data_IF_276565950909
#
_entry.id   IF_276565950909
#
_cell.length_a   1.000
_cell.length_b   1.000
_cell.length_c   1.000
_cell.angle_alpha   90.00
_cell.angle_beta   90.00
_cell.angle_gamma   90.00
#
_symmetry.space_group_name_H-M   'P 1'
#
loop_
_entity.id
_entity.type
_entity.pdbx_description
1 polymer ?
#
# COMPACT_ATOMS: atom_id res chain seq x y z
N UNK A 1 19.64 -16.49 0.32
CA UNK A 1 18.80 -15.93 -0.16
C UNK A 1 17.58 -17.26 -0.79
N UNK A 2 18.23 -18.15 -1.57
CA UNK A 2 16.89 -19.26 -1.86
C UNK A 2 16.67 -20.28 -0.61
N UNK A 3 17.92 -20.47 -0.06
CA UNK A 3 17.83 -21.33 1.51
C UNK A 3 17.01 -20.88 2.61
N UNK A 4 17.19 -19.54 2.85
CA UNK A 4 16.23 -18.73 3.64
C UNK A 4 15.20 -18.07 3.85
N UNK A 5 14.73 -18.51 2.16
CA UNK A 5 13.29 -17.88 1.93
C UNK A 5 12.28 -19.66 2.04
N UNK A 6 12.81 -20.47 1.47
CA UNK A 6 13.01 -21.88 2.14
C UNK A 6 12.34 -22.59 3.16
N UNK A 7 13.22 -21.77 4.67
CA UNK A 7 13.49 -22.08 5.97
C UNK A 7 12.43 -21.48 6.27
N UNK A 8 12.48 -20.00 5.74
CA UNK A 8 11.38 -18.92 6.11
C UNK A 8 9.79 -19.37 5.85
N UNK A 9 9.79 -20.19 4.79
CA UNK A 9 8.26 -20.72 4.30
C UNK A 9 7.60 -21.57 5.17
N UNK A 10 8.93 -22.92 5.15
CA UNK A 10 8.41 -23.95 6.26
C UNK A 10 8.06 -23.57 8.06
N UNK A 11 9.37 -22.12 8.06
CA UNK A 11 9.02 -22.12 9.50
C UNK A 11 7.62 -21.20 9.83
N UNK A 12 7.08 -20.59 8.71
CA UNK A 12 5.89 -19.53 8.85
C UNK A 12 4.45 -20.93 8.58
N UNK A 13 4.49 -22.02 7.85
CA UNK A 13 3.77 -22.88 7.82
C UNK A 13 3.59 -23.68 8.58
N UNK A 14 4.74 -24.22 9.67
CA UNK A 14 4.19 -25.29 10.91
C UNK A 14 4.80 -24.41 12.07
N UNK A 15 4.68 -22.89 11.82
CA UNK A 15 4.88 -22.55 13.57
C UNK A 15 5.99 -22.72 13.94
N UNK A 16 7.16 -22.72 13.38
CA UNK A 16 8.43 -22.81 13.87
C UNK A 16 9.64 -21.79 13.68
N UNK A 17 10.12 -21.80 14.66
CA UNK A 17 11.34 -20.64 14.64
C UNK A 17 12.48 -21.18 13.62
N UNK A 18 13.45 -20.56 12.67
CA UNK A 18 14.34 -21.08 11.97
C UNK A 18 15.69 -20.75 12.59
N UNK A 19 16.01 -20.68 13.55
CA UNK A 19 16.60 -20.79 14.30
C UNK A 19 16.67 -22.03 15.36
N UNK A 20 15.57 -22.48 15.84
CA UNK A 20 15.34 -23.42 17.03
C UNK A 20 16.23 -24.93 15.52
N UNK A 21 16.09 -24.96 14.20
CA UNK A 21 16.28 -25.96 13.11
C UNK A 21 18.04 -26.28 13.33
N UNK A 22 18.23 -27.38 13.55
CA UNK A 22 19.62 -28.14 12.98
C UNK A 22 20.20 -27.94 11.89
N UNK A 23 21.18 -28.41 11.71
CA UNK A 23 21.61 -28.80 10.37
C UNK A 23 21.71 -29.31 9.43
N UNK A 24 21.24 -30.74 10.29
CA UNK A 24 20.25 -31.44 9.30
C UNK A 24 18.91 -31.48 9.20
N UNK A 25 18.13 -31.09 9.82
CA UNK A 25 16.96 -30.71 9.29
C UNK A 25 16.76 -29.43 8.28
N UNK A 26 17.50 -28.55 8.58
CA UNK A 26 17.85 -27.40 7.34
C UNK A 26 18.13 -28.06 6.03
N UNK A 27 18.75 -29.12 6.11
CA UNK A 27 19.47 -29.97 4.98
C UNK A 27 18.37 -30.39 4.35
N UNK A 28 17.61 -31.51 5.08
CA UNK A 28 16.55 -32.29 4.94
C UNK A 28 14.94 -31.49 4.49
N UNK A 29 15.00 -29.99 4.86
CA UNK A 29 13.58 -29.21 4.30
C UNK A 29 14.39 -29.06 3.25
N UNK A 30 15.50 -28.45 2.93
CA UNK A 30 15.97 -27.89 1.41
C UNK A 30 15.43 -29.30 0.76
N UNK A 31 15.65 -30.94 0.66
CA UNK A 31 15.64 -31.61 -0.05
C UNK A 31 14.32 -31.95 -0.16
N UNK A 32 13.51 -31.47 0.63
CA UNK A 32 12.06 -32.19 0.52
C UNK A 32 11.70 -33.28 1.16
N UNK A 33 11.99 -33.15 2.21
CA UNK A 33 11.77 -34.42 3.22
C UNK A 33 10.47 -34.11 3.99
N UNK A 34 9.92 -35.08 4.36
CA UNK A 34 8.18 -34.56 5.79
C UNK A 34 8.91 -34.41 7.07
N UNK A 35 9.25 -33.92 7.75
CA UNK A 35 10.24 -33.67 8.78
C UNK A 35 8.64 -33.29 10.22
N UNK A 36 8.62 -34.17 11.06
CA UNK A 36 8.11 -33.19 12.28
C UNK A 36 8.27 -32.41 12.58
N UNK A 37 7.31 -31.43 12.94
CA UNK A 37 7.91 -30.70 13.52
C UNK A 37 8.60 -30.47 15.16
N UNK A 38 9.52 -29.76 15.32
CA UNK A 38 9.88 -29.94 16.65
C UNK A 38 9.29 -29.87 18.06
N UNK A 39 9.26 -30.07 18.75
CA UNK A 39 8.44 -30.49 20.08
C UNK A 39 8.28 -28.93 20.88
N UNK A 40 7.52 -28.64 21.01
CA UNK A 40 7.00 -27.29 22.38
C UNK A 40 8.39 -26.97 23.29
N UNK A 41 8.23 -28.18 23.86
CA UNK A 41 9.03 -28.05 25.27
C UNK A 41 10.59 -27.65 24.51
N UNK A 42 11.40 -28.54 23.80
CA UNK A 42 12.46 -28.02 23.10
C UNK A 42 12.89 -26.42 22.96
N UNK A 43 11.80 -25.93 22.44
CA UNK A 43 11.41 -24.16 22.30
C UNK A 43 11.71 -23.40 23.11
N UNK A 44 11.01 -23.89 24.33
CA UNK A 44 11.26 -22.94 25.72
C UNK A 44 12.82 -23.28 26.29
N UNK A 45 13.06 -24.56 26.38
CA UNK A 45 14.93 -24.83 26.85
C UNK A 45 15.39 -23.71 25.81
N UNK A 46 15.34 -23.76 24.95
CA UNK A 46 16.42 -22.65 23.86
C UNK A 46 16.30 -21.27 23.78
N UNK A 47 14.97 -20.95 24.44
CA UNK A 47 14.54 -19.22 24.85
C UNK A 47 14.79 -19.29 26.26
N UNK A 48 14.74 -20.08 27.27
CA UNK A 48 15.26 -19.38 28.51
C UNK A 48 16.93 -19.72 28.35
N UNK A 49 17.34 -20.50 27.84
CA UNK A 49 19.16 -19.98 27.96
C UNK A 49 19.85 -18.77 26.78
N UNK A 50 18.58 -18.21 26.09
CA UNK A 50 19.08 -17.14 25.26
C UNK A 50 18.94 -16.07 25.93
N UNK A 51 17.64 -15.88 26.76
CA UNK A 51 17.59 -14.85 27.48
C UNK A 51 18.53 -14.68 28.96
N UNK A 52 18.88 -15.71 29.08
CA UNK A 52 20.18 -15.53 30.35
C UNK A 52 21.32 -14.94 29.79
N UNK A 53 21.46 -15.06 28.67
CA UNK A 53 22.83 -14.39 27.82
C UNK A 53 22.43 -12.84 27.29
N UNK A 54 20.76 -12.54 27.04
CA UNK A 54 21.16 -11.19 26.49
C UNK A 54 20.83 -10.14 27.70
N UNK A 55 20.92 -10.25 28.76
CA UNK A 55 20.72 -8.82 29.74
C UNK A 55 21.97 -8.37 30.21
N UNK A 56 22.73 -8.02 29.71
CA UNK A 56 24.19 -7.65 30.08
C UNK A 56 24.97 -6.73 28.40
N UNK A 57 24.14 -6.52 27.36
CA UNK A 57 24.99 -5.74 26.38
C UNK A 57 24.27 -4.90 26.03
N UNK A 58 24.41 -3.83 25.77
CA UNK A 58 23.57 -2.05 25.23
C UNK A 58 23.92 -2.62 23.66
N UNK A 59 23.00 -2.07 23.45
CA UNK A 59 23.17 -3.38 21.67
C UNK A 59 23.45 -1.83 20.77
N UNK A 60 24.53 -2.00 20.47
CA UNK A 60 25.65 -1.40 18.84
C UNK A 60 25.68 -2.33 17.91
N UNK A 61 24.63 -1.51 16.81
CA UNK A 61 24.47 -2.44 16.11
C UNK A 61 25.44 -2.33 14.51
N UNK A 62 26.41 -3.71 14.65
CA UNK A 62 27.47 -3.64 13.47
C UNK A 62 27.12 -3.97 12.32
N UNK A 63 27.20 -3.05 11.40
CA UNK A 63 26.87 -3.29 9.72
C UNK A 63 28.26 -3.40 9.04
N UNK A 64 28.00 -4.72 8.28
CA UNK A 64 29.49 -5.37 7.56
C UNK A 64 28.82 -4.69 6.00
N UNK A 65 29.90 -4.01 5.32
CA UNK A 65 29.61 -3.46 3.41
C UNK A 65 31.08 -3.80 3.40
N UNK A 66 31.08 -3.40 2.02
CA UNK A 66 32.29 -3.92 0.88
C UNK A 66 32.18 -2.60 0.40
N UNK A 67 33.21 -2.20 0.28
CA UNK A 67 33.40 -0.46 -0.55
C UNK A 67 33.75 -1.36 -2.01
N UNK A 68 33.99 0.08 -2.92
CA UNK A 68 34.16 -0.02 -4.50
C UNK A 68 35.77 -1.26 -4.72
N UNK A 69 35.77 -1.09 -3.66
CA UNK A 69 37.83 -2.04 -3.96
C UNK A 69 37.67 -3.38 -3.12
N UNK A 70 36.09 -3.75 -3.05
CA UNK A 70 36.42 -5.29 -2.40
C UNK A 70 36.95 -5.51 -0.46
N UNK A 71 37.23 -4.09 -0.03
CA UNK A 71 37.39 -4.19 1.23
C UNK A 71 36.63 -4.20 2.38
N UNK A 72 36.63 -4.93 3.04
CA UNK A 72 35.25 -4.62 4.24
C UNK A 72 35.48 -3.99 5.21
N UNK A 73 34.13 -3.36 5.53
CA UNK A 73 34.06 -2.14 6.12
C UNK A 73 33.15 -2.29 7.27
N UNK A 74 33.44 -2.52 8.71
CA UNK A 74 32.79 -2.69 9.70
C UNK A 74 32.14 -1.47 10.57
N UNK A 75 31.05 -1.22 10.47
CA UNK A 75 30.27 0.20 10.69
C UNK A 75 29.55 0.25 11.97
N UNK A 76 30.50 0.58 12.81
CA UNK A 76 29.21 -0.19 14.66
C UNK A 76 28.30 1.69 14.77
N UNK A 77 26.61 1.42 14.64
CA UNK A 77 26.27 2.25 14.67
C UNK A 77 25.53 2.71 15.98
N UNK A 78 25.81 3.35 17.35
CA UNK A 78 25.38 3.30 18.72
C UNK A 78 23.89 4.41 18.72
N UNK A 79 23.54 5.08 17.92
CA UNK A 79 22.64 6.14 18.18
C UNK A 79 21.22 5.62 17.34
N UNK A 80 20.17 5.85 18.02
CA UNK A 80 18.78 5.59 17.33
C UNK A 80 18.50 6.33 16.10
N UNK A 81 19.17 7.46 15.96
CA UNK A 81 18.55 8.66 14.96
C UNK A 81 19.43 8.32 13.34
N UNK A 82 20.81 7.97 13.83
CA UNK A 82 21.76 7.42 12.75
C UNK A 82 21.09 5.97 12.07
N UNK A 83 20.47 4.75 12.90
CA UNK A 83 19.67 3.88 12.24
C UNK A 83 18.75 4.14 11.64
N UNK A 84 17.55 5.14 11.99
CA UNK A 84 16.45 5.81 11.12
C UNK A 84 16.80 6.59 10.08
N UNK A 85 17.64 7.06 9.97
CA UNK A 85 18.66 7.17 8.44
C UNK A 85 18.85 6.28 7.47
N UNK A 86 19.43 5.64 8.36
CA UNK A 86 20.18 4.39 7.53
C UNK A 86 19.16 3.55 6.91
N UNK A 87 17.67 2.92 7.75
CA UNK A 87 17.08 2.07 7.39
C UNK A 87 16.43 2.95 6.32
N UNK A 88 16.19 4.45 6.10
CA UNK A 88 15.56 4.87 4.89
C UNK A 88 16.06 4.79 3.88
N UNK A 89 17.26 4.68 3.63
CA UNK A 89 18.08 4.54 2.29
C UNK A 89 18.33 3.08 1.57
N UNK A 90 17.42 2.04 2.69
CA UNK A 90 17.44 1.03 2.32
C UNK A 90 16.57 0.49 2.32
N UNK A 91 14.96 1.10 2.75
CA UNK A 91 13.99 0.29 2.76
C UNK A 91 13.06 0.47 1.41
N UNK A 92 13.12 1.48 0.77
CA UNK A 92 12.57 2.32 -0.21
C UNK A 92 13.13 1.45 -1.81
N UNK A 93 13.91 1.15 -1.86
CA UNK A 93 14.95 0.49 -3.30
C UNK A 93 14.01 -1.07 -3.01
N UNK A 94 14.40 -1.97 -1.68
CA UNK A 94 13.47 -2.94 -1.63
C UNK A 94 11.86 -3.08 -2.08
N UNK A 95 11.72 -1.90 -1.76
CA UNK A 95 10.20 -2.00 -2.01
C UNK A 95 9.82 -1.07 -3.43
N UNK A 96 10.64 -0.34 -4.17
CA UNK A 96 10.34 -0.26 -5.27
C UNK A 96 10.95 -1.29 -6.77
N UNK A 97 11.78 -2.59 -6.14
CA UNK A 97 11.95 -3.36 -6.72
C UNK A 97 10.66 -4.67 -6.64
N UNK A 98 10.08 -4.53 -5.21
CA UNK A 98 9.08 -5.50 -5.07
C UNK A 98 8.22 -4.72 -6.13
N UNK A 99 7.45 -3.42 -6.09
CA UNK A 99 6.45 -3.04 -6.29
C UNK A 99 6.56 -3.28 -8.17
N UNK A 100 7.40 -3.65 -9.03
CA UNK A 100 7.64 -3.88 -9.92
C UNK A 100 7.28 -5.31 -10.29
N UNK A 101 6.52 -6.00 -9.59
CA UNK A 101 5.85 -7.45 -9.52
C UNK A 101 4.38 -7.45 -8.99
N UNK A 102 3.99 -6.18 -9.01
CA UNK A 102 2.66 -6.08 -8.53
C UNK A 102 1.45 -6.04 -9.58
N UNK A 103 2.06 -6.42 -10.89
CA UNK A 103 1.09 -7.00 -12.24
C UNK A 103 0.97 -8.36 -12.15
N UNK A 104 2.23 -9.19 -11.13
CA UNK A 104 1.77 -11.07 -11.15
C UNK A 104 0.67 -10.86 -10.24
N UNK A 105 0.24 -10.19 -9.30
CA UNK A 105 -0.66 -10.33 -8.52
C UNK A 105 -2.37 -9.87 -9.13
N UNK A 106 -2.65 -9.02 -10.02
CA UNK A 106 -3.45 -8.77 -10.94
C UNK A 106 -4.30 -9.75 -11.70
N UNK A 107 -3.23 -10.94 -11.88
CA UNK A 107 -3.74 -12.07 -12.46
C UNK A 107 -4.60 -13.00 -11.39
N UNK A 108 -4.54 -12.81 -10.03
CA UNK A 108 -5.44 -13.71 -8.92
C UNK A 108 -5.86 -12.21 -8.21
N UNK A 109 -7.05 -12.26 -8.76
CA UNK A 109 -8.30 -10.99 -7.97
C UNK A 109 -9.45 -11.61 -7.79
N UNK A 110 -9.50 -11.79 -5.93
CA UNK A 110 -10.66 -12.18 -5.11
C UNK A 110 -11.76 -10.83 -5.01
N UNK A 111 -12.63 -11.08 -5.26
CA UNK A 111 -14.07 -10.44 -4.39
C UNK A 111 -15.03 -10.82 -3.45
N UNK A 112 -14.32 -10.21 -1.94
CA UNK A 112 -15.14 -10.80 -1.11
C UNK A 112 -16.74 -9.83 -1.25
N UNK A 113 -17.62 -10.30 -1.56
CA UNK A 113 -19.64 -9.73 -1.81
C UNK A 113 -20.04 -10.75 -0.38
N UNK A 114 -20.60 -9.79 0.03
CA UNK A 114 -21.60 -10.60 1.10
C UNK A 114 -23.10 -11.23 0.09
N UNK A 115 -24.15 -11.84 0.66
CA UNK A 115 -25.36 -12.20 -0.22
C UNK A 115 -25.76 -10.99 -0.86
N UNK A 116 -26.95 -11.59 -2.24
CA UNK A 116 -26.98 -9.94 -2.48
C UNK A 116 -28.58 -9.67 -2.03
N UNK A 117 -27.66 -8.26 -1.04
CA UNK A 117 -29.27 -7.53 -0.62
C UNK A 117 -29.95 -6.89 -1.70
N UNK A 118 -31.55 -7.25 -1.93
CA UNK A 118 -32.78 -7.10 -2.65
C UNK A 118 -32.53 -5.78 -3.02
N UNK A 119 -32.31 -4.35 -1.99
CA UNK A 119 -32.59 -3.31 -1.70
C UNK A 119 -31.27 -2.04 -1.53
N UNK A 120 -30.10 -3.18 -2.30
CA UNK A 120 -28.78 -2.54 -2.33
C UNK A 120 -28.35 -1.65 -4.03
N UNK A 121 -27.42 -1.14 -4.09
CA UNK A 121 -26.95 -0.60 -5.11
C UNK A 121 -25.53 -1.95 -5.53
N UNK A 122 -25.83 -2.22 -6.98
CA UNK A 122 -24.24 -2.82 -7.24
C UNK A 122 -23.30 -2.78 -7.88
N UNK A 123 -22.03 -2.50 -7.38
CA UNK A 123 -20.96 -1.66 -7.94
C UNK A 123 -20.50 -2.47 -9.17
N UNK A 124 -20.05 -2.13 -10.18
CA UNK A 124 -19.10 -2.83 -11.61
C UNK A 124 -17.86 -1.72 -11.78
N UNK A 125 -16.65 -2.80 -11.19
CA UNK A 125 -15.58 -2.31 -11.71
C UNK A 125 -14.88 -2.52 -12.79
N UNK A 126 -14.41 -1.94 -13.83
CA UNK A 126 -13.69 -2.80 -14.85
C UNK A 126 -12.33 -2.96 -14.89
N UNK A 127 -11.75 -3.98 -15.73
CA UNK A 127 -10.55 -4.36 -14.87
C UNK A 127 -9.62 -3.26 -14.96
N UNK A 128 -9.59 -2.69 -16.47
CA UNK A 128 -8.12 -1.76 -17.19
C UNK A 128 -7.89 -1.14 -15.79
N UNK A 129 -8.90 -0.43 -15.24
CA UNK A 129 -8.74 0.63 -14.35
C UNK A 129 -8.38 -0.07 -12.93
N UNK A 130 -8.65 -1.16 -12.31
CA UNK A 130 -8.69 -2.11 -11.31
C UNK A 130 -7.34 -2.49 -11.59
N UNK A 131 -6.71 -2.98 -12.06
CA UNK A 131 -5.06 -3.70 -12.95
C UNK A 131 -3.70 -2.48 -12.93
N UNK A 132 -4.23 -1.13 -13.46
CA UNK A 132 -3.47 -0.29 -13.65
C UNK A 132 -3.27 0.46 -11.98
N UNK A 133 -4.58 0.56 -11.36
CA UNK A 133 -4.47 0.54 -9.68
C UNK A 133 -3.69 0.21 -8.87
N UNK A 134 -3.80 -1.45 -9.35
CA UNK A 134 -2.61 -1.95 -7.99
C UNK A 134 -1.09 -1.78 -8.74
N UNK A 135 -1.17 -1.67 -9.82
CA UNK A 135 -0.01 -1.77 -10.81
C UNK A 135 0.64 -0.48 -10.68
N UNK A 136 0.20 0.63 -10.06
CA UNK A 136 1.05 1.96 -9.75
C UNK A 136 1.11 2.18 -8.12
N UNK A 137 0.74 1.38 -7.45
CA UNK A 137 0.65 1.57 -5.92
C UNK A 137 1.77 0.68 -5.41
N UNK A 138 2.18 0.80 -3.71
CA UNK A 138 3.30 0.24 -3.20
C UNK A 138 2.84 -0.64 -2.47
N UNK A 139 3.69 -1.57 -2.00
CA UNK A 139 2.89 -3.18 -1.25
C UNK A 139 3.16 -2.16 0.46
N UNK A 140 3.42 -1.67 0.85
CA UNK A 140 3.50 -0.82 2.02
C UNK A 140 2.62 0.06 2.22
N UNK A 141 2.77 1.12 1.49
CA UNK A 141 2.29 2.64 1.69
C UNK A 141 0.90 2.39 0.91
N UNK A 142 0.13 2.75 1.42
CA UNK A 142 -1.35 2.73 1.06
C UNK A 142 -1.70 4.15 -0.04
N UNK A 143 -2.16 3.86 -1.13
CA UNK A 143 -2.58 4.81 -1.94
C UNK A 143 -4.25 4.64 -2.59
N UNK A 144 -4.57 5.66 -2.64
CA UNK A 144 -6.26 5.69 -2.61
C UNK A 144 -6.24 6.60 -4.48
N UNK A 145 -7.68 6.26 -4.48
CA UNK A 145 -8.04 6.87 -5.30
C UNK A 145 -10.29 7.06 -5.58
N UNK A 146 -10.23 8.40 -5.52
CA UNK A 146 -11.72 8.83 -5.67
C UNK A 146 -12.91 8.20 -7.15
N UNK A 147 -13.96 7.47 -7.21
CA UNK A 147 -14.55 6.73 -7.66
C UNK A 147 -15.96 7.46 -8.35
N UNK A 148 -15.69 7.64 -9.34
CA UNK A 148 -16.74 8.21 -10.27
C UNK A 148 -17.08 7.55 -11.19
N UNK A 149 -18.99 7.27 -11.71
CA UNK A 149 -19.38 6.40 -12.19
C UNK A 149 -20.86 7.08 -12.67
N UNK A 150 -21.53 5.86 -12.91
CA UNK A 150 -23.03 6.62 -13.86
C UNK A 150 -23.93 5.06 -13.34
N UNK A 151 -25.14 5.00 -13.16
CA UNK A 151 -25.75 4.14 -13.65
C UNK A 151 -26.48 3.88 -15.22
N UNK A 152 -26.42 2.59 -15.54
CA UNK A 152 -27.15 2.33 -16.95
C UNK A 152 -28.73 2.94 -16.75
N UNK A 153 -28.79 3.39 -18.30
CA UNK A 153 -30.54 3.80 -17.94
C UNK A 153 -31.58 2.53 -18.63
N UNK A 154 -30.71 1.59 -18.17
CA UNK A 154 -31.60 0.52 -18.08
C UNK A 154 -31.70 0.09 -16.92
N UNK A 155 -30.83 0.14 -15.38
CA UNK A 155 -30.90 0.05 -14.51
C UNK A 155 -30.38 0.55 -13.79
N UNK A 156 -30.75 1.09 -12.62
CA UNK A 156 -30.53 2.54 -12.09
C UNK A 156 -30.37 1.74 -10.47
N UNK A 157 -30.42 0.62 -9.95
CA UNK A 157 -29.82 -0.41 -9.59
C UNK A 157 -28.56 -0.32 -9.16
N UNK A 158 -27.98 -0.61 -10.59
CA UNK A 158 -26.28 -0.70 -10.96
C UNK A 158 -25.33 0.76 -11.54
N UNK A 159 -24.65 0.58 -10.49
CA UNK A 159 -23.42 1.76 -9.95
C UNK A 159 -22.26 1.15 -11.33
N UNK A 160 -21.78 1.95 -12.33
CA UNK A 160 -20.79 1.24 -13.46
C UNK A 160 -19.72 2.44 -13.07
N UNK A 161 -18.51 2.07 -12.35
CA UNK A 161 -17.66 2.76 -11.88
C UNK A 161 -17.21 2.96 -13.39
N UNK A 162 -16.99 4.52 -14.12
CA UNK A 162 -15.89 5.17 -15.13
C UNK A 162 -14.90 5.78 -14.88
N UNK A 163 -14.92 6.52 -13.52
CA UNK A 163 -13.54 7.17 -13.48
C UNK A 163 -12.54 6.65 -12.31
N UNK A 164 -11.36 7.02 -11.97
CA UNK A 164 -10.94 6.53 -10.92
C UNK A 164 -9.90 7.95 -10.92
N UNK A 165 -10.24 8.97 -9.97
CA UNK A 165 -9.58 10.41 -10.22
C UNK A 165 -8.32 10.19 -8.62
N UNK A 166 -7.09 10.12 -8.85
CA UNK A 166 -6.23 10.29 -8.74
C UNK A 166 -5.38 11.59 -7.54
N UNK A 167 -6.62 11.92 -6.61
CA UNK A 167 -5.89 13.15 -6.13
C UNK A 167 -4.34 13.21 -6.02
N UNK A 168 -3.88 14.36 -5.55
CA UNK A 168 -2.52 14.58 -4.46
C UNK A 168 -2.63 13.83 -3.29
N UNK A 169 -1.88 13.14 -2.94
CA UNK A 169 -1.86 12.35 -1.82
C UNK A 169 -0.69 11.89 -0.88
N UNK A 170 -0.56 11.92 0.61
CA UNK A 170 0.35 11.11 0.99
C UNK A 170 -0.23 9.55 1.85
N UNK A 171 0.38 8.90 2.13
CA UNK A 171 0.27 7.81 2.55
C UNK A 171 0.78 6.80 3.34
N UNK A 172 0.29 6.26 4.46
CA UNK A 172 1.24 5.41 5.33
C UNK A 172 0.73 3.79 5.33
N UNK A 173 1.18 2.95 5.89
CA UNK A 173 0.94 1.71 6.55
C UNK A 173 -0.63 1.77 6.61
N UNK A 174 -1.34 2.16 7.20
CA UNK A 174 -2.23 2.49 8.38
C UNK A 174 -3.37 3.20 7.53
N UNK A 175 -3.18 4.34 7.09
CA UNK A 175 -3.95 5.23 6.06
C UNK A 175 -3.54 6.12 5.42
N UNK A 176 -4.59 7.19 4.04
CA UNK A 176 -4.04 7.87 3.35
C UNK A 176 -4.35 9.08 4.04
N UNK A 177 -3.92 10.67 3.27
CA UNK A 177 -3.91 12.03 3.63
C UNK A 177 -4.46 12.27 2.10
N UNK A 178 -5.17 12.59 2.28
CA UNK A 178 -6.32 13.21 1.11
C UNK A 178 -6.53 14.52 1.17
N UNK A 179 -6.25 15.74 0.16
CA UNK A 179 -6.58 16.60 0.00
C UNK A 179 -8.56 16.86 0.30
N UNK A 180 -9.11 18.22 0.79
CA UNK A 180 -10.13 18.46 1.27
C UNK A 180 -10.94 18.43 -0.11
N UNK A 181 -10.13 19.51 -0.82
CA UNK A 181 -11.20 19.84 -2.07
C UNK A 181 -11.45 18.49 -2.99
N UNK A 182 -12.90 18.24 -3.47
CA UNK A 182 -12.69 17.10 -4.05
C UNK A 182 -12.11 17.36 -5.86
N UNK A 183 -12.37 16.43 -6.48
CA UNK A 183 -11.46 16.64 -7.91
C UNK A 183 -13.22 17.67 -8.58
N UNK A 184 -12.75 18.01 -9.26
CA UNK A 184 -13.35 19.20 -10.39
C UNK A 184 -12.85 18.93 -11.58
N UNK A 185 -13.58 18.84 -12.50
CA UNK A 185 -12.85 18.87 -13.93
C UNK A 185 -14.61 18.58 -15.45
N UNK A 186 -14.41 19.07 -16.45
CA UNK A 186 -15.65 18.56 -17.43
C UNK A 186 -15.74 17.25 -17.65
N UNK A 187 -14.98 16.34 -17.35
CA UNK A 187 -15.51 15.12 -17.28
C UNK A 187 -16.21 14.61 -16.68
N UNK A 188 -16.24 15.13 -15.62
CA UNK A 188 -16.19 14.77 -14.20
C UNK A 188 -18.20 14.94 -13.80
N UNK A 189 -18.30 16.36 -14.17
CA UNK A 189 -19.77 16.95 -14.56
C UNK A 189 -21.05 15.67 -14.97
N UNK A 190 -20.86 15.08 -15.87
CA UNK A 190 -21.61 13.72 -16.34
C UNK A 190 -21.82 13.26 -15.23
N UNK A 191 -20.68 12.46 -14.12
CA UNK A 191 -20.51 11.55 -13.39
C UNK A 191 -20.66 11.94 -12.18
N UNK A 192 -21.42 10.64 -11.33
CA UNK A 192 -21.73 10.65 -9.85
C UNK A 192 -20.84 10.31 -9.36
N UNK A 193 -20.38 11.01 -8.21
CA UNK A 193 -19.33 9.93 -6.93
C UNK A 193 -19.84 9.13 -6.36
N UNK A 194 -19.14 8.29 -6.81
CA UNK A 194 -19.26 6.58 -6.24
C UNK A 194 -18.53 6.37 -4.83
N UNK A 195 -17.69 7.35 -4.06
CA UNK A 195 -16.73 6.92 -3.06
C UNK A 195 -15.51 6.93 -3.29
N UNK A 196 -14.86 6.46 -2.94
CA UNK A 196 -13.26 6.03 -2.85
C UNK A 196 -12.83 4.40 -2.76
N UNK A 197 -11.45 3.89 -3.09
CA UNK A 197 -11.21 2.72 -2.98
C UNK A 197 -9.76 3.39 -2.75
N UNK A 198 -8.54 2.14 -1.61
CA UNK A 198 -7.48 2.00 -1.77
C UNK A 198 -6.81 1.10 -1.59
N UNK A 199 -5.22 1.28 -1.12
CA UNK A 199 -4.62 -0.14 -1.44
C UNK A 199 -4.61 -0.09 0.25
N UNK A 200 -4.26 -1.46 0.69
CA UNK A 200 -3.93 -1.79 1.97
C UNK A 200 -3.03 -2.86 1.77
N UNK A 201 -1.73 -3.44 3.00
CA UNK A 201 -0.54 -3.85 2.82
C UNK A 201 -1.00 -5.26 3.69
N UNK A 202 -2.32 -5.27 4.06
CA UNK A 202 -2.44 -6.89 4.60
C UNK A 202 -4.18 -6.60 4.66
N UNK A 203 -4.80 -7.81 4.42
CA UNK A 203 -6.04 -7.83 4.35
C UNK A 203 -6.45 -8.09 5.88
N UNK A 204 -7.41 -6.95 6.06
CA UNK A 204 -8.15 -7.00 7.47
C UNK A 204 -9.67 -8.02 7.26
N UNK A 205 -10.36 -8.35 8.06
CA UNK A 205 -11.54 -8.86 8.08
C UNK A 205 -12.58 -7.67 8.43
N UNK A 206 -12.16 -6.77 8.83
CA UNK A 206 -13.40 -5.77 9.12
C UNK A 206 -12.94 -4.04 8.56
N UNK A 207 -13.64 -3.57 7.94
CA UNK A 207 -13.39 -2.23 7.50
C UNK A 207 -12.18 -1.51 9.06
N UNK A 208 -11.60 -0.57 8.36
CA UNK A 208 -10.35 0.21 9.33
C UNK A 208 -11.32 0.92 10.04
N UNK A 209 -11.43 1.60 11.79
CA UNK A 209 -11.66 2.95 11.95
C UNK A 209 -10.98 3.94 11.56
N UNK A 210 -10.14 4.36 11.00
CA UNK A 210 -9.63 5.33 10.39
C UNK A 210 -10.20 5.31 8.56
N UNK A 211 -10.70 4.40 7.81
CA UNK A 211 -11.23 4.53 6.87
C UNK A 211 -12.57 4.85 7.02
N UNK A 212 -13.33 4.42 8.09
CA UNK A 212 -14.48 5.06 8.70
C UNK A 212 -14.99 6.34 8.98
N UNK A 213 -13.98 7.15 10.07
CA UNK A 213 -14.13 8.22 10.38
C UNK A 213 -13.46 9.21 8.97
N UNK A 214 -12.95 8.74 8.19
CA UNK A 214 -12.42 9.72 6.61
C UNK A 214 -13.31 9.70 5.85
N UNK A 215 -14.45 8.58 5.68
CA UNK A 215 -14.83 8.24 4.56
C UNK A 215 -16.30 9.45 5.42
N UNK A 216 -16.56 9.32 6.47
CA UNK A 216 -17.57 9.94 7.49
C UNK A 216 -17.24 11.70 7.49
N UNK A 217 -15.96 11.85 7.35
CA UNK A 217 -15.73 13.41 7.01
C UNK A 217 -15.31 13.94 5.55
N UNK A 218 -15.59 12.96 4.79
CA UNK A 218 -15.97 13.33 3.58
C UNK A 218 -17.49 13.51 3.25
N UNK A 219 -18.26 12.90 3.50
CA UNK A 219 -19.40 13.29 3.74
C UNK A 219 -19.97 14.52 4.34
N UNK A 220 -19.33 14.79 5.38
CA UNK A 220 -20.22 16.08 5.72
C UNK A 220 -19.00 17.12 5.34
N UNK A 221 -18.19 16.87 4.61
CA UNK A 221 -17.62 17.96 3.88
C UNK A 221 -18.35 18.52 2.88
N UNK A 222 -18.84 17.26 2.10
CA UNK A 222 -19.13 17.09 0.94
C UNK A 222 -20.64 16.82 0.27
N UNK A 223 -21.59 18.11 0.42
CA UNK A 223 -22.85 17.59 0.08
C UNK A 223 -22.87 17.36 -1.61
N UNK A 224 -21.89 16.68 -2.27
CA UNK A 224 -22.16 15.95 -3.93
C UNK A 224 -21.72 14.82 -3.54
N UNK A 225 -21.47 13.67 -2.28
CA UNK A 225 -21.54 12.49 -2.11
C UNK A 225 -22.55 11.98 -1.44
N UNK A 226 -23.71 11.08 -1.80
CA UNK A 226 -25.11 10.06 -1.06
C UNK A 226 -24.06 9.30 0.00
N UNK A 227 -24.44 9.14 1.03
CA UNK A 227 -24.16 8.06 2.11
C UNK A 227 -25.00 7.09 1.67
N UNK A 228 -25.52 6.88 0.88
CA UNK A 228 -26.36 5.29 0.32
C UNK A 228 -25.46 4.85 -1.34
N UNK A 229 -24.80 5.75 -1.47
CA UNK A 229 -24.23 5.72 -3.18
C UNK A 229 -22.64 5.48 -2.60
N UNK A 230 -22.17 6.07 -1.90
CA UNK A 230 -20.72 6.29 -1.71
C UNK A 230 -20.45 5.07 -1.01
N UNK A 231 -19.26 4.50 -1.78
CA UNK A 231 -18.20 3.15 -0.86
C UNK A 231 -16.95 3.87 -0.61
N UNK A 232 -16.88 2.55 0.66
CA UNK A 232 -15.35 2.55 0.49
C UNK A 232 -15.01 1.34 -0.14
N UNK A 233 -13.61 1.08 -1.19
CA UNK A 233 -13.41 -0.11 -1.86
C UNK A 233 -11.78 -0.56 -1.32
N UNK A 234 -11.89 -1.55 -0.18
CA UNK A 234 -10.34 -1.99 -0.12
C UNK A 234 -9.67 -2.85 -0.83
N UNK A 235 -8.58 -2.88 -1.90
CA UNK A 235 -8.02 -3.46 -2.74
C UNK A 235 -6.80 -4.01 -1.51
N UNK A 236 -6.85 -5.11 -0.96
CA UNK A 236 -5.62 -5.79 -0.13
C UNK A 236 -4.75 -6.57 -1.01
N UNK A 237 -3.37 -6.91 -0.73
CA UNK A 237 -2.43 -7.57 -1.05
C UNK A 237 -2.38 -8.61 0.08
N UNK A 238 -2.42 -10.27 -0.98
CA UNK A 238 -2.57 -11.02 -0.03
C UNK A 238 -1.02 -12.09 -0.98
N UNK A 239 -0.07 -13.13 -0.53
CA UNK A 239 0.52 -14.01 -1.13
C UNK A 239 0.21 -14.02 -2.57
N UNK A 240 0.47 -13.55 -3.56
CA UNK A 240 0.57 -13.66 -5.05
C UNK A 240 -0.79 -12.63 -5.60
N UNK A 241 -1.44 -12.67 -4.79
CA UNK A 241 -3.16 -12.20 -5.34
C UNK A 241 -3.27 -10.50 -4.42
N UNK A 242 -4.51 -10.07 -5.17
CA UNK A 242 -5.30 -9.17 -4.69
C UNK A 242 -6.50 -9.40 -3.90
N UNK A 243 -7.19 -9.59 -3.19
CA UNK A 243 -8.27 -9.42 -2.24
C UNK A 243 -9.44 -7.99 -2.18
N UNK A 244 -10.23 -7.78 -2.64
CA UNK A 244 -11.43 -7.06 -2.87
C UNK A 244 -12.59 -6.77 -2.10
N UNK A 245 -12.82 -5.70 -1.22
CA UNK A 245 -14.51 -5.83 -0.07
C UNK A 245 -14.54 -4.32 -0.95
N UNK A 246 -15.75 -4.23 -0.85
CA UNK A 246 -16.80 -2.89 -1.02
C UNK A 246 -18.13 -2.65 0.47
N UNK A 247 -17.49 -1.46 0.83
CA UNK A 247 -17.88 -1.47 2.15
C UNK A 247 -19.03 0.10 1.79
N UNK A 248 -19.95 -0.09 3.07
CA UNK A 248 -21.09 0.83 3.01
C UNK A 248 -21.14 1.32 4.93
N UNK A 249 -21.10 2.89 4.95
CA UNK A 249 -21.23 3.43 6.18
C UNK A 249 -22.74 3.11 6.29
N UNK A 250 -23.24 2.88 7.56
CA UNK A 250 -24.32 2.91 8.07
C UNK A 250 -24.97 4.27 8.61
N UNK A 251 -25.83 4.40 9.13
CA UNK A 251 -26.68 5.66 9.78
C UNK A 251 -25.60 6.16 11.21
N UNK A 252 -25.56 4.87 12.02
CA UNK A 252 -24.78 5.33 13.07
C UNK A 252 -23.21 5.28 12.85
N UNK A 253 -23.00 4.39 11.55
CA UNK A 253 -21.68 4.67 11.61
C UNK A 253 -21.19 6.11 10.83
N UNK A 254 -21.93 6.45 10.37
CA UNK A 254 -21.90 7.67 9.85
C UNK A 254 -21.45 9.31 11.21
N UNK A 255 -22.65 8.82 11.98
CA UNK A 255 -22.82 9.36 13.25
C UNK A 255 -21.49 9.25 13.94
N UNK A 256 -21.32 8.11 14.60
CA UNK A 256 -19.73 7.87 14.84
C UNK A 256 -18.40 8.28 14.60
N UNK A 257 -18.56 8.27 12.93
CA UNK A 257 -17.38 8.77 12.22
C UNK A 257 -17.07 10.04 11.92
N UNK A 258 -18.26 10.88 12.24
CA UNK A 258 -18.67 12.24 12.15
C UNK A 258 -17.96 12.72 13.69
N UNK A 259 -18.24 12.29 14.46
CA UNK A 259 -17.48 12.57 15.79
C UNK A 259 -15.97 12.12 16.60
N UNK A 260 -15.77 11.14 15.21
CA UNK A 260 -14.62 10.41 15.72
C UNK A 260 -13.20 11.84 15.72
N UNK A 261 -12.64 11.57 17.11
CA UNK A 261 -11.14 12.43 17.10
C UNK A 261 -9.88 11.76 17.09
N UNK A 262 -10.03 10.02 17.81
CA UNK A 262 -9.09 9.13 18.05
C UNK A 262 -8.70 8.64 16.58
N UNK A 263 -7.38 8.42 16.51
CA UNK A 263 -6.80 8.31 15.39
C UNK A 263 -6.20 6.78 15.80
N UNK A 264 -6.04 6.40 17.14
CA UNK A 264 -5.41 4.83 17.22
C UNK A 264 -6.11 3.83 16.86
N UNK A 265 -5.26 2.52 16.60
CA UNK A 265 -6.07 1.33 16.18
C UNK A 265 -7.16 1.40 16.56
N UNK A 266 -7.82 1.59 17.80
CA UNK A 266 -9.43 0.57 18.47
C UNK A 266 -9.49 2.06 19.42
N UNK A 267 -10.33 2.88 18.68
CA UNK A 267 -11.08 4.29 19.65
C UNK A 267 -12.15 3.48 20.08
N UNK A 268 -12.17 4.51 20.88
CA UNK A 268 -13.61 4.32 21.45
C UNK A 268 -15.17 4.27 21.11
N UNK A 269 -15.70 3.11 21.12
CA UNK A 269 -17.07 3.15 20.50
C UNK A 269 -17.04 2.63 19.10
N UNK A 270 -16.59 2.29 18.20
CA UNK A 270 -15.84 1.38 17.64
C UNK A 270 -16.38 -0.21 17.55
N UNK A 271 -17.58 0.03 16.46
CA UNK A 271 -18.73 -1.12 16.20
C UNK A 271 -18.65 -2.07 14.94
N UNK A 272 -18.59 -3.10 14.42
CA UNK A 272 -18.88 -3.97 13.04
C UNK A 272 -20.04 -3.41 12.27
N UNK A 273 -21.12 -2.70 13.33
CA UNK A 273 -22.28 -2.77 12.92
C UNK A 273 -22.78 -1.45 12.28
N UNK A 274 -20.98 0.10 12.54
CA UNK A 274 -20.95 0.89 11.29
C UNK A 274 -20.99 1.29 10.31
N UNK A 275 -20.44 0.02 9.86
CA UNK A 275 -20.87 -0.52 8.01
C UNK A 275 -21.20 -1.62 7.99
N UNK A 276 -21.51 -2.03 6.46
CA UNK A 276 -22.04 -2.98 5.75
C UNK A 276 -21.02 -3.29 4.18
N UNK A 277 -21.00 -4.18 4.37
CA UNK A 277 -20.67 -5.03 2.90
C UNK A 277 -21.65 -4.99 1.63
N UNK A 278 -21.05 -4.32 0.54
CA UNK A 278 -21.74 -4.06 -0.37
C UNK A 278 -21.74 -4.65 -1.74
N UNK A 279 -22.70 -5.45 -2.56
CA UNK A 279 -21.94 -5.74 -3.59
C UNK A 279 -21.54 -5.38 -4.73
N UNK A 280 -20.28 -6.09 -5.16
CA UNK A 280 -19.21 -5.46 -6.22
C UNK A 280 -19.07 -6.52 -7.32
N UNK A 281 -18.54 -6.50 -8.15
CA UNK A 281 -18.36 -7.28 -9.64
C UNK A 281 -17.64 -6.10 -10.73
N UNK A 282 -16.47 -7.78 -10.96
CA UNK A 282 -15.53 -7.07 -11.82
C UNK A 282 -16.22 -7.06 -13.47
N UNK A 283 -15.48 -6.07 -14.32
CA UNK A 283 -16.26 -6.39 -15.70
C UNK A 283 -15.19 -5.80 -16.82
N UNK A 284 -15.12 -6.83 -18.07
CA UNK A 284 -14.28 -6.59 -18.60
C UNK A 284 -15.06 -6.19 -19.86
N UNK A 285 -16.33 -5.51 -19.96
CA UNK A 285 -17.02 -5.48 -21.24
C UNK A 285 -17.20 -3.92 -21.75
N UNK A 286 -16.42 -3.21 -20.51
CA UNK A 286 -16.28 -1.52 -20.92
C UNK A 286 -15.06 -1.48 -20.01
N UNK A 287 -14.46 -0.30 -20.69
CA UNK A 287 -13.22 0.62 -19.90
C UNK A 287 -13.80 1.94 -19.31
N UNK A 288 -12.70 1.38 -17.96
CA UNK A 288 -12.59 3.26 -17.03
C UNK A 288 -11.67 3.64 -18.03
N UNK A 289 -11.28 5.42 -17.26
CA UNK A 289 -10.45 6.18 -17.36
C UNK A 289 -9.97 6.52 -15.96
N UNK A 290 -8.24 7.31 -16.55
CA UNK A 290 -8.10 8.15 -15.12
C UNK A 290 -8.05 9.38 -15.61
N UNK A 291 -8.18 10.24 -14.21
CA UNK A 291 -8.03 11.89 -14.02
C UNK A 291 -7.02 11.46 -12.66
N UNK A 292 -5.46 12.57 -13.01
CA UNK A 292 -4.39 12.82 -12.49
C UNK A 292 -4.75 14.39 -12.66
N UNK A 293 -3.84 15.18 -11.21
CA UNK A 293 -3.56 16.18 -11.26
C UNK A 293 -2.76 16.86 -12.52
N UNK A 294 -2.79 18.37 -12.54
CA UNK A 294 -2.04 18.70 -13.72
C UNK A 294 -0.84 19.14 -13.74
N UNK A 295 -0.43 19.97 -12.55
CA UNK A 295 1.01 20.59 -12.23
C UNK A 295 1.76 19.90 -11.27
N UNK A 296 1.18 19.06 -10.36
CA UNK A 296 1.48 18.30 -9.39
C UNK A 296 2.05 16.79 -9.70
N UNK A 297 2.72 16.04 -9.26
CA UNK A 297 2.37 14.37 -9.50
C UNK A 297 1.36 14.19 -8.05
N UNK A 298 0.45 13.11 -8.39
CA UNK A 298 -0.49 12.71 -7.64
C UNK A 298 0.79 12.06 -6.05
N UNK A 299 1.64 11.59 -5.89
CA UNK A 299 2.41 10.76 -5.11
C UNK A 299 3.23 11.86 -4.68
N UNK A 300 2.85 12.13 -2.93
CA UNK A 300 3.63 13.14 -2.41
C UNK A 300 4.78 12.22 -1.35
N UNK A 301 4.76 11.12 -1.23
CA UNK A 301 5.19 10.00 -0.36
C UNK A 301 6.63 10.44 -0.37
N UNK A 302 7.56 10.68 -1.04
CA UNK A 302 8.78 11.75 -0.89
C UNK A 302 8.93 12.56 -1.01
N UNK A 303 7.86 13.69 -1.03
CA UNK A 303 7.99 15.19 -0.94
C UNK A 303 6.85 15.54 0.03
N UNK A 304 6.70 15.30 1.05
CA UNK A 304 5.41 15.26 2.13
C UNK A 304 5.56 16.73 2.70
N UNK A 305 6.93 16.90 3.13
CA UNK A 305 6.30 18.81 3.58
C UNK A 305 6.06 19.52 2.13
N UNK A 306 5.92 19.03 1.08
CA UNK A 306 4.40 19.86 0.04
C UNK A 306 3.40 19.49 -0.21
N UNK A 307 3.20 18.58 0.38
CA UNK A 307 1.65 18.05 0.82
C UNK A 307 0.80 18.87 1.79
N UNK A 308 0.03 19.49 1.53
CA UNK A 308 -1.17 20.03 2.89
C UNK A 308 -2.47 19.84 2.13
N UNK A 309 -3.03 19.34 3.33
CA UNK A 309 -4.26 18.65 3.27
C UNK A 309 -5.92 19.91 3.00
N UNK A 310 -5.38 21.08 2.61
CA UNK A 310 -5.91 22.09 2.50
C UNK A 310 -5.70 22.53 0.40
N UNK A 311 -4.47 21.69 -0.20
CA UNK A 311 -4.14 22.15 -1.11
C UNK A 311 -5.25 22.29 -2.42
N UNK A 312 -5.11 23.39 -2.96
CA UNK A 312 -5.85 23.67 -4.34
C UNK A 312 -5.42 22.43 -5.60
N UNK A 313 -6.03 21.89 -6.37
CA UNK A 313 -5.17 21.01 -7.23
C UNK A 313 -6.33 21.34 -8.26
N UNK A 314 -5.63 21.29 -9.75
CA UNK A 314 -6.51 21.00 -10.96
C UNK A 314 -6.41 19.21 -11.65
N UNK A 315 -7.24 19.32 -12.13
CA UNK A 315 -7.56 17.67 -12.55
C UNK A 315 -7.12 17.46 -14.32
N UNK A 316 -6.47 17.21 -14.93
CA UNK A 316 -6.46 16.29 -16.52
C UNK A 316 -6.66 15.15 -16.51
N UNK A 317 -7.56 14.75 -18.01
CA UNK A 317 -7.32 13.63 -18.40
C UNK A 317 -5.51 12.66 -18.65
N UNK A 318 -5.45 11.63 -18.02
CA UNK A 318 -4.44 11.18 -18.08
C UNK A 318 -4.09 9.90 -17.08
N UNK A 319 -2.91 8.71 -17.17
CA UNK A 319 -2.65 8.03 -17.29
C UNK A 319 -1.90 8.24 -15.42
N UNK A 320 -1.80 7.89 -14.52
CA UNK A 320 -0.93 7.43 -13.34
C UNK A 320 0.05 7.13 -13.49
N UNK A 321 1.42 7.71 -13.04
CA UNK A 321 2.69 7.26 -13.19
C UNK A 321 2.76 6.29 -11.85
N UNK A 322 3.52 5.00 -11.82
CA UNK A 322 3.94 4.26 -10.88
C UNK A 322 4.45 4.88 -9.57
N UNK A 323 4.19 4.55 -8.33
CA UNK A 323 4.64 4.82 -7.63
C UNK A 323 6.11 5.26 -7.23
N UNK A 324 7.03 4.69 -7.49
CA UNK A 324 8.43 5.15 -7.64
C UNK A 324 8.64 5.96 -8.76
N UNK A 325 8.32 6.01 -9.61
CA UNK A 325 8.22 6.88 -10.67
C UNK A 325 9.38 8.10 -10.69
N UNK A 326 10.23 8.55 -11.59
CA UNK A 326 10.86 9.95 -11.15
C UNK A 326 10.71 11.04 -10.55
N UNK A 327 8.94 11.39 -11.18
CA UNK A 327 8.15 12.56 -11.22
C UNK A 327 8.00 12.75 -9.45
N UNK A 328 7.53 11.23 -8.90
CA UNK A 328 7.30 11.67 -7.54
C UNK A 328 8.65 11.51 -6.49
N UNK A 329 9.81 11.96 -7.11
CA UNK A 329 11.45 11.00 -6.00
C UNK A 329 12.29 12.03 -6.45
N UNK A 330 11.91 13.51 -6.52
CA UNK A 330 13.17 14.31 -7.37
C UNK A 330 14.14 14.70 -6.99
N UNK A 331 14.07 14.74 -5.38
CA UNK A 331 14.98 14.45 -4.53
C UNK A 331 16.31 13.51 -4.64
N UNK A 332 15.98 12.64 -5.03
CA UNK A 332 16.98 11.03 -5.11
C UNK A 332 17.92 11.53 -6.79
N UNK A 333 17.20 12.20 -7.55
CA UNK A 333 17.77 12.22 -8.98
C UNK A 333 18.49 13.93 -8.77
N UNK A 334 18.13 14.58 -7.66
CA UNK A 334 19.07 16.31 -7.65
C UNK A 334 20.26 15.67 -7.23
N UNK A 335 20.19 14.93 -5.87
CA UNK A 335 21.52 14.93 -5.30
C UNK A 335 22.61 14.30 -6.02
N UNK A 336 22.23 13.48 -7.35
CA UNK A 336 23.40 12.93 -8.11
C UNK A 336 24.11 14.30 -8.81
N UNK A 337 23.04 15.77 -9.41
CA UNK A 337 23.61 16.38 -10.11
C UNK A 337 24.52 17.27 -9.20
N UNK A 338 24.70 17.49 -8.47
CA UNK A 338 26.11 17.82 -7.30
C UNK A 338 27.09 17.25 -7.53
N UNK A 339 27.61 16.27 -7.99
CA UNK A 339 28.40 15.59 -7.64
C UNK A 339 29.70 15.51 -8.76
N UNK A 340 29.10 16.22 -9.83
CA UNK A 340 29.85 16.92 -10.89
C UNK A 340 31.35 17.84 -10.83
N UNK A 341 31.32 18.69 -9.77
CA UNK A 341 32.30 18.92 -9.73
C UNK A 341 33.58 18.41 -9.30
N UNK A 342 33.65 16.83 -9.18
CA UNK A 342 34.92 16.16 -9.28
C UNK A 342 35.26 15.73 -10.21
N UNK A 343 34.85 15.77 -11.64
CA UNK A 343 35.53 15.12 -12.85
C UNK A 343 36.56 16.36 -13.43
N UNK A 344 37.71 16.52 -13.11
CA UNK A 344 38.75 17.03 -13.40
C UNK A 344 39.40 15.95 -14.57
N UNK A 345 38.74 16.21 -15.85
CA UNK A 345 39.19 15.29 -16.70
C UNK A 345 40.53 14.93 -17.15
N UNK A 346 41.31 13.52 -16.54
CA UNK A 346 42.34 12.92 -16.83
C UNK A 346 41.74 11.96 -17.87
N UNK A 347 42.45 12.38 -18.83
CA UNK A 347 42.83 11.92 -20.14
C UNK A 347 41.65 12.09 -21.51
N UNK A 348 42.63 11.91 -22.81
CA UNK A 348 41.99 11.84 -24.16
C UNK A 348 40.73 10.61 -23.80
N UNK A 349 39.49 11.37 -24.47
CA UNK A 349 38.15 10.48 -24.30
C UNK A 349 38.15 10.31 -25.80
N UNK A 350 38.95 9.96 -26.42
CA UNK A 350 38.46 8.40 -27.87
C UNK A 350 36.81 8.11 -27.96
N UNK A 351 36.12 8.55 -28.79
CA UNK A 351 34.64 8.11 -28.78
C UNK A 351 34.78 8.38 -30.34
N UNK A 352 35.06 7.10 -30.95
CA UNK A 352 35.07 6.79 -31.90
C UNK A 352 33.87 6.12 -32.83
N UNK A 353 32.65 5.93 -32.09
CA UNK A 353 31.30 5.83 -32.44
C UNK A 353 29.96 6.44 -32.31
N UNK A 354 29.45 7.53 -33.36
CA UNK A 354 28.99 8.56 -33.57
C UNK A 354 27.96 7.64 -34.44
#
# INVERSE_FOLDING_TARGET
ALRDLILSDYAKKNNVNTSALTQSEIRDIILGAEIAPPSQQRQQIAEIEKQSRETTQLTAVTTRTTNVHGDELIITTTSPYEQQAFASKTDWRVRAISATNLYLRVNHIYVNSDDIKETGYTYIMPKNILKKFICIADLRTQIAGFLYGLSPQDNPQVKEIRCIAIPPQHGTHQMVTLPANLPEHEFLNDLEPLGWMHTQPNEAPQLSPQDLTSHAKILENNKQWDGEKCIILTCSFTPGSCSLTAYKLTPSGYEWGRSNKDTGSNPHGYLPTHYEKVQMLLSDRFLGFYMVPDNTPWNFNFMGVKHDPLMKYNMKLGTPRDFYHEDHRPTHFLEFSNIDEGEVAEGDREDTFT
#
